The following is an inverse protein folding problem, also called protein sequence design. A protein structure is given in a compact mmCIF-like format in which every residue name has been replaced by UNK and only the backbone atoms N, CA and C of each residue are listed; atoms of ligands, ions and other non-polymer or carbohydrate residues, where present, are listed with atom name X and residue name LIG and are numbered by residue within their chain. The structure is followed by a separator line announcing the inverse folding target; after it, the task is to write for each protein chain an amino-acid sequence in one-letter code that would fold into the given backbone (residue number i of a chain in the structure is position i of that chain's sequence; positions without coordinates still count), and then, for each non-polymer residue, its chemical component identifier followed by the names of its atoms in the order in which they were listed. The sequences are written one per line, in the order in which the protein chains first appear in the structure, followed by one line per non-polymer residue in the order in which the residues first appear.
data_IF_088207632392
#
_entry.id   IF_088207632392
#
_cell.length_a   1.000
_cell.length_b   1.000
_cell.length_c   1.000
_cell.angle_alpha   90.00
_cell.angle_beta   90.00
_cell.angle_gamma   90.00
#
_symmetry.space_group_name_H-M   'P 1'
#
loop_
_entity.id
_entity.type
_entity.pdbx_description
1 polymer ?
#
# COMPACT_ATOMS: atom_id res chain seq x y z
N UNK A 1 24.59 35.26 61.64
CA UNK A 1 26.17 34.91 61.05
C UNK A 1 25.58 33.09 60.21
N UNK A 2 24.69 33.15 59.33
CA UNK A 2 24.27 32.50 58.85
C UNK A 2 23.28 32.67 57.46
N UNK A 3 24.13 33.08 56.56
CA UNK A 3 23.57 33.86 55.67
C UNK A 3 23.79 33.55 54.35
N UNK A 4 25.19 32.31 54.51
CA UNK A 4 25.69 31.87 53.22
C UNK A 4 25.56 30.65 52.98
N UNK A 5 24.65 29.88 53.62
CA UNK A 5 24.11 28.84 53.52
C UNK A 5 23.17 28.13 52.64
N UNK A 6 22.40 28.90 51.86
CA UNK A 6 21.20 29.26 51.64
C UNK A 6 21.43 29.43 50.19
N UNK A 7 22.26 29.71 49.64
CA UNK A 7 23.15 29.95 48.17
C UNK A 7 23.35 28.89 47.27
N UNK A 8 24.04 28.36 47.93
CA UNK A 8 24.63 26.90 47.71
C UNK A 8 23.94 26.05 47.29
N UNK A 9 22.60 26.42 47.47
CA UNK A 9 21.70 25.04 47.35
C UNK A 9 20.29 25.43 46.02
N UNK A 10 20.07 26.46 46.15
CA UNK A 10 19.51 27.09 45.09
C UNK A 10 20.10 27.02 43.23
N UNK A 11 21.17 27.13 43.61
CA UNK A 11 22.43 26.91 42.43
C UNK A 11 22.17 25.29 41.73
N UNK A 12 22.59 24.43 43.17
CA UNK A 12 22.35 23.22 42.37
C UNK A 12 21.56 21.86 41.88
N UNK A 13 19.93 22.89 42.09
CA UNK A 13 18.67 22.25 41.76
C UNK A 13 18.76 23.15 40.31
N UNK A 14 19.25 23.90 39.64
CA UNK A 14 19.15 24.30 38.76
C UNK A 14 19.90 23.74 37.64
N UNK A 15 20.44 23.19 38.36
CA UNK A 15 21.23 21.82 36.71
C UNK A 15 20.51 20.74 36.38
N UNK A 16 19.81 20.22 37.16
CA UNK A 16 19.01 18.89 37.14
C UNK A 16 17.88 19.05 36.20
N UNK A 17 17.81 19.86 35.55
CA UNK A 17 16.08 20.32 35.32
C UNK A 17 16.43 20.23 33.96
N UNK A 18 16.81 20.02 33.00
CA UNK A 18 16.79 19.56 31.08
C UNK A 18 18.09 18.48 30.70
N UNK A 19 17.57 17.03 31.35
CA UNK A 19 18.19 16.34 30.12
C UNK A 19 17.12 15.35 30.12
N UNK A 20 16.62 16.21 29.06
CA UNK A 20 15.54 15.48 28.35
C UNK A 20 16.46 13.82 27.77
N UNK A 21 16.29 12.76 27.87
CA UNK A 21 16.53 11.78 27.19
C UNK A 21 16.04 11.66 26.09
N UNK A 22 17.13 11.87 25.22
CA UNK A 22 17.03 11.77 23.72
C UNK A 22 16.77 10.42 22.94
N UNK A 23 16.10 10.07 24.20
CA UNK A 23 15.64 8.39 23.66
C UNK A 23 14.28 8.53 23.15
N UNK A 24 13.66 9.56 23.21
CA UNK A 24 12.07 9.23 23.19
C UNK A 24 11.44 10.00 21.74
N UNK A 25 13.18 9.65 21.12
CA UNK A 25 12.96 9.85 19.37
C UNK A 25 13.17 8.73 18.33
N UNK A 26 13.49 7.74 19.31
CA UNK A 26 13.91 6.78 18.84
C UNK A 26 12.63 5.52 18.08
N UNK A 27 11.48 5.67 18.96
CA UNK A 27 10.60 4.87 19.03
C UNK A 27 9.69 4.91 17.78
N UNK A 28 9.76 5.59 16.79
CA UNK A 28 8.81 5.65 15.99
C UNK A 28 9.47 5.28 14.07
N UNK A 29 9.96 4.13 14.81
CA UNK A 29 10.38 3.15 13.32
C UNK A 29 9.31 2.31 13.85
N UNK A 30 8.83 2.19 13.67
CA UNK A 30 7.26 1.10 13.22
C UNK A 30 7.41 0.72 11.64
N UNK A 31 8.67 -0.10 11.34
CA UNK A 31 9.00 -0.87 10.46
C UNK A 31 7.52 -1.86 10.63
N UNK A 32 6.83 -1.43 9.56
CA UNK A 32 5.51 -2.55 8.89
C UNK A 32 6.67 -3.95 8.44
N UNK A 33 6.93 -4.31 9.67
CA UNK A 33 7.78 -5.27 9.16
C UNK A 33 6.76 -6.91 9.26
N UNK A 34 6.79 -7.40 7.99
CA UNK A 34 5.74 -8.44 7.75
C UNK A 34 4.33 -8.68 7.08
N UNK A 35 3.98 -7.90 6.45
CA UNK A 35 3.12 -7.71 5.46
C UNK A 35 4.11 -8.66 4.12
N UNK A 36 3.48 -9.87 4.47
CA UNK A 36 3.59 -10.97 2.81
C UNK A 36 2.75 -9.93 1.56
N UNK A 37 3.32 -9.56 0.69
CA UNK A 37 3.27 -8.49 0.15
C UNK A 37 2.63 -9.47 -0.94
N UNK A 38 1.10 -10.02 -0.93
CA UNK A 38 0.54 -10.90 -2.04
C UNK A 38 0.22 -9.60 -3.26
N UNK A 39 0.59 -10.35 -4.66
CA UNK A 39 0.18 -9.27 -5.64
C UNK A 39 -0.74 -10.00 -6.23
N UNK A 40 -1.46 -8.68 -6.42
CA UNK A 40 -3.29 -9.48 -7.46
C UNK A 40 -3.46 -8.63 -8.74
N UNK A 41 -3.31 -9.22 -9.54
CA UNK A 41 -3.41 -8.82 -10.89
C UNK A 41 -4.90 -9.10 -11.20
N UNK A 42 -5.34 -8.09 -11.73
CA UNK A 42 -7.05 -7.82 -12.44
C UNK A 42 -6.83 -7.14 -13.97
N UNK A 43 -7.95 -7.73 -14.17
CA UNK A 43 -8.14 -7.30 -15.41
C UNK A 43 -9.69 -5.96 -15.36
N UNK A 44 -9.95 -4.41 -15.74
CA UNK A 44 -10.44 -3.83 -15.40
C UNK A 44 -11.96 -4.35 -16.02
N UNK A 45 -12.78 -4.18 -15.10
CA UNK A 45 -14.03 -4.80 -15.20
C UNK A 45 -14.66 -6.22 -14.95
N UNK A 46 -13.22 -6.56 -14.11
CA UNK A 46 -13.09 -7.77 -13.38
C UNK A 46 -13.29 -7.91 -11.81
N UNK A 47 -14.11 -8.48 -11.14
CA UNK A 47 -13.58 -8.42 -10.10
C UNK A 47 -13.24 -9.91 -9.34
N UNK A 48 -12.76 -10.21 -8.51
CA UNK A 48 -11.60 -11.37 -7.92
C UNK A 48 -12.33 -11.45 -6.31
N UNK A 49 -12.36 -12.49 -5.77
CA UNK A 49 -12.65 -12.97 -4.60
C UNK A 49 -11.54 -13.51 -3.88
N UNK A 50 -11.55 -12.93 -2.43
CA UNK A 50 -10.03 -12.75 -1.77
C UNK A 50 -10.44 -13.90 -0.34
N UNK A 51 -10.44 -14.91 -0.18
CA UNK A 51 -10.60 -15.75 1.00
C UNK A 51 -9.30 -15.32 2.18
N UNK A 52 -9.68 -14.95 3.34
CA UNK A 52 -9.05 -14.82 4.06
C UNK A 52 -8.88 -15.95 5.41
N UNK A 53 -8.20 -16.09 6.30
CA UNK A 53 -8.17 -17.11 6.90
C UNK A 53 -8.47 -16.91 8.28
N UNK A 54 -8.44 -15.43 8.50
CA UNK A 54 -8.95 -14.73 9.65
C UNK A 54 -9.98 -13.65 9.18
N UNK A 55 -11.48 -13.50 10.18
CA UNK A 55 -11.78 -12.39 9.89
C UNK A 55 -11.98 -11.24 9.81
N UNK A 56 -11.88 -10.50 8.77
CA UNK A 56 -11.53 -9.06 8.41
C UNK A 56 -12.59 -7.88 9.42
N UNK A 57 -12.37 -7.38 9.63
CA UNK A 57 -12.71 -6.14 10.62
C UNK A 57 -12.82 -5.03 10.09
N UNK A 58 -11.97 -4.54 8.69
CA UNK A 58 -11.89 -3.71 8.33
C UNK A 58 -11.23 -3.86 7.02
N UNK A 59 -11.37 -2.72 6.20
CA UNK A 59 -10.65 -2.83 4.44
C UNK A 59 -10.21 -1.08 4.24
N UNK A 60 -9.52 -1.38 3.65
CA UNK A 60 -8.81 0.14 2.74
C UNK A 60 -8.50 -0.47 1.83
N UNK A 61 -8.69 0.68 0.71
CA UNK A 61 -7.72 0.81 -0.55
C UNK A 61 -7.45 2.82 -0.58
N UNK A 62 -5.96 2.20 -1.40
CA UNK A 62 -5.69 3.47 -1.59
C UNK A 62 -5.55 4.66 -3.03
N UNK A 63 -6.28 3.85 -4.17
CA UNK A 63 -6.60 4.83 -5.11
C UNK A 63 -8.26 3.98 -5.39
N UNK A 64 -9.27 4.27 -4.90
CA UNK A 64 -10.50 4.08 -5.41
C UNK A 64 -11.14 3.99 -6.80
N UNK A 65 -10.41 4.73 -7.50
CA UNK A 65 -10.80 5.18 -9.19
C UNK A 65 -9.56 4.10 -9.97
N UNK A 66 -8.93 3.53 -9.37
CA UNK A 66 -8.18 2.25 -9.89
C UNK A 66 -8.73 0.68 -9.27
N UNK A 67 -9.41 0.72 -8.08
CA UNK A 67 -9.59 -0.56 -7.98
C UNK A 67 -10.77 -0.18 -7.06
N UNK A 68 -12.03 -1.25 -6.28
CA UNK A 68 -12.70 -0.80 -5.32
C UNK A 68 -12.67 -2.16 -4.66
N UNK A 69 -12.83 -2.16 -3.21
CA UNK A 69 -13.23 -3.49 -2.20
C UNK A 69 -14.43 -3.71 -1.85
N UNK A 70 -15.33 -4.76 -1.43
CA UNK A 70 -16.27 -4.96 -0.87
C UNK A 70 -15.79 -6.27 0.20
N UNK A 71 -16.62 -6.11 1.39
CA UNK A 71 -16.27 -7.22 2.23
C UNK A 71 -18.07 -8.38 2.06
N UNK A 72 -17.69 -9.45 1.26
CA UNK A 72 -18.85 -10.07 0.78
C UNK A 72 -19.28 -11.25 2.40
N UNK A 73 -18.60 -11.49 2.77
CA UNK A 73 -18.61 -12.53 4.16
C UNK A 73 -17.25 -12.20 5.49
N UNK A 74 -17.17 -12.32 6.51
CA UNK A 74 -17.04 -12.02 7.22
C UNK A 74 -14.81 -12.19 6.88
N UNK A 75 -14.87 -13.13 6.26
CA UNK A 75 -13.41 -14.19 5.69
C UNK A 75 -13.32 -13.80 4.12
N UNK A 76 -14.14 -13.23 3.42
CA UNK A 76 -14.31 -12.82 2.15
C UNK A 76 -14.31 -11.39 1.52
N UNK A 77 -13.10 -11.16 0.90
CA UNK A 77 -13.23 -9.46 -0.10
C UNK A 77 -13.38 -9.92 -1.70
N UNK A 78 -14.40 -9.39 -2.23
CA UNK A 78 -14.26 -8.80 -3.57
C UNK A 78 -13.55 -7.56 -3.66
N UNK A 79 -12.68 -7.51 -4.66
CA UNK A 79 -12.08 -6.58 -5.68
C UNK A 79 -12.20 -6.88 -6.82
N UNK A 80 -12.25 -5.45 -7.06
CA UNK A 80 -13.49 -4.88 -8.49
C UNK A 80 -12.19 -4.17 -9.35
N UNK A 81 -11.68 -4.19 -10.46
CA UNK A 81 -11.20 -3.53 -10.95
C UNK A 81 -11.90 -2.42 -12.04
N UNK A 82 -11.03 -0.75 -12.18
CA UNK A 82 -12.13 -0.55 -12.14
C UNK A 82 -11.07 0.59 -14.00
N UNK A 83 -10.22 0.73 -13.42
CA UNK A 83 -9.15 1.64 -14.71
C UNK A 83 -7.82 0.81 -14.20
N UNK A 84 -6.75 0.92 -15.40
CA UNK A 84 -5.50 0.47 -15.85
C UNK A 84 -4.70 0.86 -14.59
N UNK A 85 -3.71 0.56 -13.48
CA UNK A 85 -3.20 1.14 -12.32
C UNK A 85 -2.59 0.63 -11.62
N UNK A 86 -1.89 1.16 -10.46
CA UNK A 86 -0.88 0.09 -9.55
C UNK A 86 -2.16 0.85 -8.04
N UNK A 87 -2.32 -0.03 -7.32
CA UNK A 87 -2.95 0.81 -5.98
C UNK A 87 -3.20 -0.56 -4.59
N UNK A 88 -2.74 -0.20 -3.59
CA UNK A 88 -2.80 -1.02 -2.04
C UNK A 88 -4.00 -1.27 -1.73
N UNK A 89 -4.61 -2.66 -1.78
CA UNK A 89 -5.52 -2.88 -0.33
C UNK A 89 -4.87 -3.61 0.97
N UNK A 90 -5.29 -2.85 1.61
CA UNK A 90 -5.05 -3.20 3.24
C UNK A 90 -6.48 -3.89 3.89
N UNK A 91 -6.32 -4.43 4.65
CA UNK A 91 -7.03 -5.43 5.51
C UNK A 91 -6.54 -5.47 6.83
N UNK A 92 -8.03 -5.62 7.80
CA UNK A 92 -7.06 -5.53 9.50
C UNK A 92 -7.86 -6.74 9.49
N UNK A 93 -7.27 -7.78 9.97
CA UNK A 93 -8.12 -9.23 10.95
C UNK A 93 -8.72 -8.23 12.40
N UNK A 94 -9.94 -9.15 12.86
CA UNK A 94 -10.25 -9.25 14.61
C UNK A 94 -9.49 -9.23 15.62
N UNK A 95 -7.87 -9.37 14.90
CA UNK A 95 -6.83 -9.11 16.31
C UNK A 95 -6.31 -7.88 15.95
N UNK A 96 -6.58 -7.22 14.43
CA UNK A 96 -5.58 -6.05 14.26
C UNK A 96 -4.54 -6.07 13.85
N UNK A 97 -4.19 -6.92 13.34
CA UNK A 97 -3.20 -7.51 12.34
C UNK A 97 -3.34 -7.21 10.86
N UNK A 98 -2.45 -6.23 10.68
CA UNK A 98 -2.86 -5.40 8.91
C UNK A 98 -2.60 -6.76 7.83
N UNK A 99 -3.07 -6.46 6.60
CA UNK A 99 -2.30 -7.63 5.47
C UNK A 99 -2.55 -6.56 4.39
N UNK A 100 -1.22 -6.61 4.23
CA UNK A 100 -1.12 -5.49 2.65
C UNK A 100 -1.57 -6.28 1.47
N UNK A 101 -2.06 -5.99 0.05
CA UNK A 101 -1.97 -6.79 -0.88
C UNK A 101 -2.01 -5.71 -1.97
N UNK A 102 -0.39 -6.08 -2.80
CA UNK A 102 -0.64 -4.97 -3.82
C UNK A 102 -1.52 -5.33 -5.58
N UNK A 103 -2.54 -4.79 -5.51
CA UNK A 103 -3.33 -4.74 -6.57
C UNK A 103 -3.07 -4.00 -7.95
N UNK A 104 -2.08 -4.69 -8.92
CA UNK A 104 -2.21 -4.34 -10.44
C UNK A 104 -3.08 -4.51 -11.15
N UNK A 105 -3.90 -3.41 -11.60
CA UNK A 105 -5.15 -3.37 -12.90
C UNK A 105 -4.42 -3.04 -14.22
N UNK A 106 -5.22 -3.62 -15.46
CA UNK A 106 -4.39 -3.96 -16.35
C UNK A 106 -5.92 -3.73 -17.03
N UNK A 107 -5.41 -3.40 -18.42
CA UNK A 107 -6.67 -3.23 -19.41
C UNK A 107 -6.75 -3.83 -21.01
N UNK A 108 -7.30 -5.19 -21.25
CA UNK A 108 -6.51 -5.74 -22.76
C UNK A 108 -7.05 -4.58 -23.46
N UNK A 109 -6.03 -3.86 -24.77
CA UNK A 109 -5.63 -3.41 -25.27
C UNK A 109 -6.73 -4.16 -26.33
N UNK A 110 -7.44 -4.02 -26.99
CA UNK A 110 -7.75 -4.75 -28.26
C UNK A 110 -7.36 -4.65 -29.46
N UNK A 111 -6.67 -3.56 -29.53
CA UNK A 111 -5.57 -3.87 -30.71
C UNK A 111 -4.70 -4.98 -30.93
N UNK A 112 -4.03 -5.44 -30.03
CA UNK A 112 -3.51 -7.11 -30.22
C UNK A 112 -4.53 -8.15 -30.51
N UNK A 113 -5.75 -8.03 -30.29
CA UNK A 113 -6.57 -9.15 -31.03
C UNK A 113 -7.09 -8.75 -32.46
N UNK A 114 -7.22 -7.41 -33.03
CA UNK A 114 -7.77 -6.96 -33.66
C UNK A 114 -5.97 -7.52 -34.80
N UNK A 115 -5.32 -7.00 -34.58
CA UNK A 115 -4.12 -7.36 -34.94
C UNK A 115 -3.90 -9.00 -35.48
N UNK A 116 -3.75 -9.57 -34.46
CA UNK A 116 -3.44 -11.20 -34.42
C UNK A 116 -4.74 -11.62 -35.61
N UNK A 117 -5.44 -11.08 -35.72
CA UNK A 117 -6.97 -11.41 -36.61
C UNK A 117 -6.66 -11.24 -38.25
N UNK A 118 -5.99 -10.13 -38.38
CA UNK A 118 -5.68 -9.35 -39.84
C UNK A 118 -4.47 -10.09 -40.35
N UNK A 119 -3.34 -10.42 -39.69
CA UNK A 119 -2.10 -10.85 -40.24
C UNK A 119 -2.46 -12.58 -39.43
N UNK A 120 -2.69 -13.65 -39.31
CA UNK A 120 -2.18 -14.81 -39.06
C UNK A 120 -0.81 -15.57 -39.72
N UNK A 121 0.20 -15.43 -38.81
CA UNK A 121 1.92 -15.95 -38.85
C UNK A 121 2.76 -15.38 -38.59
N UNK A 122 2.62 -13.51 -38.32
CA UNK A 122 3.20 -12.77 -38.26
C UNK A 122 3.88 -12.43 -36.97
N UNK A 123 4.88 -13.09 -36.79
CA UNK A 123 5.70 -12.28 -34.96
C UNK A 123 5.70 -10.92 -35.09
N UNK A 124 4.37 -9.65 -34.73
CA UNK A 124 4.85 -8.89 -34.83
C UNK A 124 5.59 -8.70 -33.33
N UNK A 125 6.96 -8.10 -33.25
CA UNK A 125 8.12 -7.66 -32.31
C UNK A 125 7.26 -5.92 -32.13
N UNK A 126 6.25 -5.32 -31.24
CA UNK A 126 6.49 -4.00 -31.21
C UNK A 126 7.12 -4.04 -30.11
N UNK A 127 8.82 -3.46 -30.23
CA UNK A 127 9.77 -2.70 -30.08
C UNK A 127 9.31 -1.13 -30.32
N UNK A 128 8.65 -0.32 -29.99
CA UNK A 128 8.58 0.33 -30.52
C UNK A 128 8.05 1.49 -28.77
N UNK A 129 8.78 2.68 -28.85
CA UNK A 129 8.55 3.80 -28.11
C UNK A 129 7.41 4.57 -28.83
N UNK A 130 6.91 5.11 -27.89
CA UNK A 130 5.24 5.59 -28.41
C UNK A 130 5.05 6.42 -29.10
N UNK A 131 6.42 6.93 -29.82
CA UNK A 131 6.33 8.41 -30.12
C UNK A 131 6.24 8.08 -31.81
N UNK A 132 6.03 7.11 -32.54
CA UNK A 132 6.30 6.94 -33.95
C UNK A 132 5.31 5.88 -34.45
N UNK A 133 4.33 5.94 -34.39
CA UNK A 133 3.25 4.96 -35.38
C UNK A 133 2.89 5.50 -36.38
N UNK A 134 3.92 5.69 -37.19
CA UNK A 134 3.70 5.56 -39.08
C UNK A 134 3.07 4.85 -39.62
N UNK A 135 1.55 4.19 -39.70
CA UNK A 135 0.88 3.32 -40.37
C UNK A 135 1.09 4.06 -42.20
N UNK A 136 2.48 3.84 -42.95
CA UNK A 136 1.80 3.63 -44.16
C UNK A 136 1.61 2.13 -44.79
#
# INVERSE_FOLDING_TARGET
MNRQKGVAVILLLACLGLSFPAAARAAFKQGVTGASATKLHLQANQSYLIDTDLSIRRVSIGKPEIADVTVVTPKQLMVTGKAAGDTTLIYWSEAGVPTSVDVNVWVENGVRKGLEKVVPGEKFEMSGTPETMILT
#
